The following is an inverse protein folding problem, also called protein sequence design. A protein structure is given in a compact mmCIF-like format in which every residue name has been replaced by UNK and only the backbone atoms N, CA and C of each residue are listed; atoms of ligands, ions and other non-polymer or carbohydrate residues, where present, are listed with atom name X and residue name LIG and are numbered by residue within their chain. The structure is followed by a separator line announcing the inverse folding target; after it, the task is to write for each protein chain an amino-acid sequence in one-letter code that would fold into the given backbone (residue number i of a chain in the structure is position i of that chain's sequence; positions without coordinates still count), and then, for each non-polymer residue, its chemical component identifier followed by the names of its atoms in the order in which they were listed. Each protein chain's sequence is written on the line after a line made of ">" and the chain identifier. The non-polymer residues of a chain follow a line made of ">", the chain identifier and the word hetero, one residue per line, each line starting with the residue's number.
data_IF_142670802164
#
_entry.id   IF_142670802164
#
_cell.length_a   1.000
_cell.length_b   1.000
_cell.length_c   1.000
_cell.angle_alpha   90.00
_cell.angle_beta   90.00
_cell.angle_gamma   90.00
#
_symmetry.space_group_name_H-M   'P 1'
#
loop_
_entity.id
_entity.type
_entity.pdbx_description
1 polymer ?
#
# COMPACT_ATOMS: atom_id res chain seq x y z
N UNK A 1 4.49 -27.90 30.61
CA UNK A 1 3.61 -27.08 29.47
C UNK A 1 4.45 -25.36 29.34
N UNK A 2 5.31 -25.06 30.48
CA UNK A 2 6.36 -24.02 29.88
C UNK A 2 6.64 -24.24 28.59
N UNK A 3 7.80 -25.32 28.24
CA UNK A 3 8.53 -25.40 27.58
C UNK A 3 7.80 -25.53 26.02
N UNK A 4 6.73 -25.71 25.58
CA UNK A 4 5.39 -26.02 24.35
C UNK A 4 5.75 -24.12 24.32
N UNK A 5 5.33 -23.52 25.21
CA UNK A 5 4.67 -22.55 24.85
C UNK A 5 5.76 -21.42 24.85
N UNK A 6 7.18 -21.59 24.93
CA UNK A 6 8.49 -20.86 24.62
C UNK A 6 8.90 -21.74 23.22
N UNK A 7 8.48 -22.61 22.77
CA UNK A 7 8.63 -23.49 20.96
C UNK A 7 7.90 -22.65 20.30
N UNK A 8 6.66 -22.54 20.83
CA UNK A 8 5.42 -21.84 19.92
C UNK A 8 5.76 -20.41 19.91
N UNK A 9 6.24 -19.31 20.61
CA UNK A 9 6.67 -17.95 20.56
C UNK A 9 7.81 -17.58 19.45
N UNK A 10 8.71 -18.73 20.01
CA UNK A 10 10.14 -18.56 18.82
C UNK A 10 9.50 -18.84 17.39
N UNK A 11 8.80 -19.45 17.22
CA UNK A 11 7.99 -20.32 15.72
C UNK A 11 7.53 -18.73 15.49
N UNK A 12 6.38 -18.32 16.00
CA UNK A 12 5.71 -16.87 15.44
C UNK A 12 5.90 -15.69 15.87
N UNK A 13 7.43 -15.51 16.16
CA UNK A 13 8.34 -14.81 17.09
C UNK A 13 7.36 -13.42 16.00
N UNK A 14 7.87 -13.00 15.01
CA UNK A 14 7.84 -12.12 13.52
C UNK A 14 6.23 -11.58 13.90
N UNK A 15 5.22 -12.30 13.14
CA UNK A 15 3.91 -12.53 13.59
C UNK A 15 3.47 -12.11 14.56
N UNK A 16 4.15 -12.50 15.78
CA UNK A 16 3.10 -12.05 17.29
C UNK A 16 3.67 -10.49 17.39
N UNK A 17 4.98 -10.24 16.88
CA UNK A 17 5.62 -8.78 17.11
C UNK A 17 5.20 -7.91 16.04
N UNK A 18 4.35 -7.99 15.09
CA UNK A 18 3.88 -6.97 14.16
C UNK A 18 2.49 -6.78 14.58
N UNK A 19 1.88 -8.05 14.70
CA UNK A 19 0.48 -7.63 15.79
C UNK A 19 0.97 -6.79 17.04
N UNK A 20 1.87 -7.53 17.50
CA UNK A 20 2.16 -6.34 18.61
C UNK A 20 2.39 -4.98 18.35
N UNK A 21 3.12 -4.54 17.53
CA UNK A 21 3.55 -3.33 17.22
C UNK A 21 2.82 -2.37 16.45
N UNK A 22 1.33 -3.27 15.70
CA UNK A 22 0.43 -2.34 15.07
C UNK A 22 -0.70 -1.76 16.48
N UNK A 23 -0.84 -2.43 17.11
CA UNK A 23 -1.80 -2.56 18.54
C UNK A 23 -1.06 -1.52 19.33
N UNK A 24 -0.02 -1.78 19.96
CA UNK A 24 0.64 -0.70 20.16
C UNK A 24 1.04 0.50 19.77
N UNK A 25 0.93 0.61 18.94
CA UNK A 25 1.71 1.70 18.33
C UNK A 25 -0.13 2.66 17.69
N UNK A 26 -0.79 2.22 17.49
CA UNK A 26 -2.22 2.21 17.32
C UNK A 26 -2.37 3.41 19.32
N UNK A 27 -1.86 2.96 20.09
CA UNK A 27 -2.79 3.15 21.60
C UNK A 27 -2.16 3.56 21.29
N UNK A 28 -0.38 3.64 21.85
CA UNK A 28 0.34 5.07 22.16
C UNK A 28 -0.10 6.26 21.09
N UNK A 29 -0.62 6.32 19.75
CA UNK A 29 -1.07 7.17 19.22
C UNK A 29 -2.10 7.94 19.35
N UNK A 30 -3.39 7.41 19.76
CA UNK A 30 -4.16 7.54 20.29
C UNK A 30 -4.00 8.56 22.11
N UNK A 31 -3.40 7.91 22.91
CA UNK A 31 -3.16 8.56 23.92
C UNK A 31 -2.00 9.96 23.79
N UNK A 32 -0.90 9.72 22.97
CA UNK A 32 -0.59 10.93 22.47
C UNK A 32 -0.99 12.02 21.94
N UNK A 33 -2.03 11.42 21.08
CA UNK A 33 -3.28 11.82 20.68
C UNK A 33 -3.98 13.17 21.75
N UNK A 34 -4.36 12.52 22.12
CA UNK A 34 -5.26 12.88 23.69
C UNK A 34 -4.93 13.46 24.91
N UNK A 35 -3.31 13.35 25.09
CA UNK A 35 -2.73 13.71 26.42
C UNK A 35 -1.67 14.96 25.73
N UNK A 36 -1.50 15.15 24.58
CA UNK A 36 -0.34 16.52 24.01
C UNK A 36 -1.05 17.12 23.11
N UNK A 37 -1.87 17.96 23.27
CA UNK A 37 -3.34 18.73 22.35
C UNK A 37 -2.94 18.52 21.19
N UNK A 38 -1.93 20.42 21.06
CA UNK A 38 -1.79 21.33 20.07
C UNK A 38 -0.17 20.31 19.50
N UNK A 39 -0.34 19.98 18.38
CA UNK A 39 0.86 18.92 17.83
C UNK A 39 1.71 20.23 17.14
N UNK A 40 3.04 20.59 17.73
CA UNK A 40 3.77 21.44 16.30
C UNK A 40 4.08 20.59 14.99
N UNK A 41 4.53 21.04 13.96
CA UNK A 41 4.40 20.08 12.68
C UNK A 41 6.15 19.65 12.52
N UNK A 42 7.14 19.84 13.60
CA UNK A 42 8.05 19.43 13.62
C UNK A 42 8.37 18.45 15.10
N UNK A 43 7.68 17.95 15.94
CA UNK A 43 7.26 17.30 17.24
C UNK A 43 6.86 15.93 16.08
N UNK A 44 5.47 16.15 15.55
CA UNK A 44 5.36 14.87 14.63
C UNK A 44 6.24 14.45 13.65
N UNK A 45 7.48 15.23 13.11
CA UNK A 45 8.48 14.80 11.68
C UNK A 45 9.03 14.13 12.90
N UNK A 46 9.23 14.63 13.82
CA UNK A 46 10.31 13.11 14.92
C UNK A 46 9.94 12.10 15.03
N UNK A 47 8.34 12.13 15.62
CA UNK A 47 7.98 10.67 16.03
C UNK A 47 8.18 10.20 14.69
N UNK A 48 7.51 10.43 13.75
CA UNK A 48 7.37 9.29 12.26
C UNK A 48 8.94 9.62 11.67
N UNK A 49 9.72 9.63 11.96
CA UNK A 49 11.10 9.68 11.49
C UNK A 49 11.40 8.29 11.39
N UNK A 50 11.49 7.43 12.72
CA UNK A 50 11.63 5.67 12.53
C UNK A 50 10.78 4.87 11.45
N UNK A 51 9.94 5.59 11.48
CA UNK A 51 8.66 4.75 10.15
C UNK A 51 8.78 5.39 9.03
N UNK A 52 9.06 6.34 8.36
CA UNK A 52 9.72 6.90 7.05
C UNK A 52 11.01 6.50 7.01
N UNK A 53 11.84 5.70 7.59
CA UNK A 53 13.32 5.15 7.21
C UNK A 53 12.69 4.15 7.30
N UNK A 54 12.34 3.46 7.69
CA UNK A 54 11.85 1.66 7.53
C UNK A 54 11.01 1.77 6.14
N UNK A 55 9.78 2.98 5.74
CA UNK A 55 9.36 2.76 4.13
C UNK A 55 10.76 3.11 3.46
N UNK A 56 11.61 3.65 3.87
CA UNK A 56 12.68 4.14 2.70
C UNK A 56 13.51 3.36 2.52
N UNK A 57 14.39 2.10 3.51
CA UNK A 57 14.74 0.94 3.47
C UNK A 57 13.57 0.17 2.58
N UNK A 58 12.09 0.05 2.61
CA UNK A 58 11.50 -0.98 1.87
C UNK A 58 11.24 -0.81 0.50
N UNK A 59 11.60 0.49 0.38
CA UNK A 59 11.23 1.14 -1.09
C UNK A 59 12.30 1.45 -1.88
N UNK A 60 13.14 1.27 -1.24
CA UNK A 60 14.63 0.86 -2.47
C UNK A 60 15.11 -0.31 -2.55
N UNK A 61 14.55 -1.57 -1.44
CA UNK A 61 14.38 -2.78 -1.76
C UNK A 61 13.49 -3.65 -3.28
N UNK A 62 12.33 -2.87 -3.43
CA UNK A 62 11.24 -3.34 -4.43
C UNK A 62 12.00 -3.05 -5.76
N UNK A 63 12.69 -2.04 -6.77
CA UNK A 63 13.31 -1.96 -7.65
C UNK A 63 14.04 -3.20 -7.91
N UNK A 64 14.66 -3.23 -7.44
CA UNK A 64 15.77 -4.42 -7.65
C UNK A 64 15.14 -6.27 -7.74
N UNK A 65 14.51 -5.94 -6.34
CA UNK A 65 14.13 -7.51 -5.86
C UNK A 65 12.73 -7.75 -7.12
N UNK A 66 12.08 -6.89 -7.75
CA UNK A 66 10.97 -7.04 -9.05
C UNK A 66 11.80 -6.92 -10.22
N UNK A 67 12.75 -6.53 -10.49
CA UNK A 67 13.38 -7.01 -11.97
C UNK A 67 14.19 -8.15 -11.67
N UNK A 68 14.98 -8.63 -10.85
CA UNK A 68 15.78 -9.44 -10.63
C UNK A 68 14.71 -11.01 -10.57
N UNK A 69 13.50 -10.86 -9.59
CA UNK A 69 12.38 -11.77 -9.79
C UNK A 69 12.10 -11.98 -11.00
N UNK A 70 10.96 -11.32 -11.93
CA UNK A 70 10.25 -11.40 -12.86
C UNK A 70 11.68 -11.59 -13.97
N UNK A 71 12.82 -11.45 -14.09
CA UNK A 71 13.34 -11.59 -14.97
C UNK A 71 14.10 -13.37 -14.71
N UNK A 72 14.38 -13.70 -13.49
CA UNK A 72 14.51 -15.36 -13.22
C UNK A 72 13.00 -15.64 -13.90
N UNK A 73 11.83 -15.48 -12.93
CA UNK A 73 10.75 -15.62 -13.32
C UNK A 73 10.14 -16.69 -14.70
N UNK A 74 10.27 -15.44 -15.84
CA UNK A 74 10.33 -15.69 -17.25
C UNK A 74 11.59 -16.63 -18.26
N UNK A 75 12.55 -16.13 -17.12
CA UNK A 75 13.13 -17.10 -18.20
C UNK A 75 13.62 -18.64 -17.58
N UNK A 76 13.39 -19.20 -16.94
CA UNK A 76 13.58 -20.10 -15.97
C UNK A 76 12.45 -20.87 -16.87
N UNK A 77 11.42 -20.84 -17.41
CA UNK A 77 9.79 -21.28 -17.81
C UNK A 77 9.76 -21.49 -19.69
N UNK A 78 9.85 -22.34 -20.12
CA UNK A 78 9.44 -22.46 -21.29
C UNK A 78 7.84 -21.41 -21.91
N UNK A 79 8.54 -20.84 -23.23
CA UNK A 79 7.46 -19.78 -23.72
C UNK A 79 6.04 -20.63 -23.70
N UNK A 80 5.92 -21.89 -23.75
CA UNK A 80 4.46 -22.47 -24.17
C UNK A 80 3.53 -22.61 -22.66
N UNK A 81 4.00 -22.40 -21.93
CA UNK A 81 4.03 -23.14 -20.14
C UNK A 81 4.14 -21.70 -19.79
N UNK A 82 4.29 -20.47 -20.14
CA UNK A 82 4.59 -19.14 -19.55
C UNK A 82 3.39 -18.07 -19.87
N UNK A 83 3.21 -18.84 -21.13
CA UNK A 83 2.00 -17.75 -22.00
C UNK A 83 0.17 -18.99 -20.60
N UNK A 84 0.57 -19.74 -20.70
CA UNK A 84 -0.71 -20.28 -20.63
C UNK A 84 -0.66 -19.85 -18.91
N UNK A 85 0.39 -19.98 -17.65
CA UNK A 85 0.23 -19.59 -16.56
C UNK A 85 -0.52 -17.93 -16.64
N UNK A 86 0.23 -17.20 -17.71
CA UNK A 86 0.15 -15.54 -17.90
C UNK A 86 -1.14 -14.92 -17.84
N UNK A 87 -1.50 -15.92 -18.75
CA UNK A 87 -3.08 -15.86 -19.20
C UNK A 87 -4.04 -16.33 -18.36
N UNK A 88 -4.06 -17.67 -17.42
CA UNK A 88 -4.79 -18.06 -16.74
C UNK A 88 -5.08 -16.88 -15.43
N UNK A 89 -3.71 -16.21 -15.10
CA UNK A 89 -3.29 -15.36 -13.77
C UNK A 89 -4.03 -13.95 -14.57
N UNK A 90 -4.06 -13.84 -15.13
CA UNK A 90 -4.49 -12.30 -16.16
C UNK A 90 -5.64 -12.06 -16.19
N UNK A 91 -7.11 -13.21 -16.45
CA UNK A 91 -8.00 -13.30 -16.51
C UNK A 91 -8.53 -13.61 -14.50
N UNK A 92 -7.56 -14.75 -13.89
CA UNK A 92 -8.16 -14.53 -12.86
C UNK A 92 -8.38 -12.68 -11.93
N UNK A 93 -6.91 -12.77 -11.62
CA UNK A 93 -6.99 -10.94 -11.38
C UNK A 93 -7.67 -9.84 -12.20
N UNK A 94 -7.89 -9.79 -12.92
CA UNK A 94 -9.24 -9.16 -13.73
C UNK A 94 -10.53 -9.50 -13.04
N UNK A 95 -11.01 -11.02 -13.42
CA UNK A 95 -12.22 -11.42 -12.60
C UNK A 95 -12.24 -10.57 -11.58
N UNK A 96 -11.28 -11.16 -10.39
CA UNK A 96 -11.13 -10.84 -8.79
C UNK A 96 -11.53 -9.38 -8.37
N UNK A 97 -10.74 -8.26 -9.69
CA UNK A 97 -10.99 -6.88 -9.20
C UNK A 97 -11.91 -6.23 -9.98
N UNK A 98 -12.71 -6.75 -11.16
CA UNK A 98 -13.36 -6.01 -11.34
C UNK A 98 -14.90 -6.74 -10.33
N UNK A 99 -14.78 -7.54 -10.00
CA UNK A 99 -15.69 -8.03 -8.70
C UNK A 99 -15.84 -7.48 -7.11
N UNK A 100 -14.58 -7.21 -7.16
CA UNK A 100 -14.05 -6.50 -5.69
C UNK A 100 -14.50 -4.90 -6.40
N UNK A 101 -14.45 -4.35 -7.43
CA UNK A 101 -14.75 -2.86 -7.74
C UNK A 101 -16.04 -2.37 -7.44
N UNK A 102 -17.04 -3.75 -8.12
CA UNK A 102 -18.52 -3.38 -7.97
C UNK A 102 -18.88 -3.86 -6.99
N UNK A 103 -18.38 -4.17 -5.92
CA UNK A 103 -18.63 -4.49 -4.77
C UNK A 103 -18.51 -3.30 -3.15
N UNK A 104 -17.38 -2.70 -3.63
CA UNK A 104 -17.03 -1.35 -3.46
C UNK A 104 -17.12 -0.31 -3.49
N UNK A 105 -17.94 -0.23 -4.73
CA UNK A 105 -18.89 0.72 -5.65
C UNK A 105 -20.20 0.56 -4.91
N UNK A 106 -20.72 -0.38 -4.69
CA UNK A 106 -21.83 -1.11 -4.06
C UNK A 106 -21.99 -0.44 -3.11
N UNK A 107 -20.84 -0.82 -2.09
CA UNK A 107 -21.28 -0.53 -0.70
C UNK A 107 -20.79 1.06 -0.33
N UNK A 108 -20.16 1.61 -1.14
CA UNK A 108 -19.54 3.40 -0.83
C UNK A 108 -21.09 3.88 -1.73
N UNK A 109 -21.43 3.41 -2.29
CA UNK A 109 -22.74 4.24 -2.77
C UNK A 109 -24.08 4.60 -1.93
N UNK A 110 -24.01 2.94 -1.07
CA UNK A 110 -25.13 2.60 -0.12
C UNK A 110 -24.86 3.44 1.10
N UNK A 111 -23.61 2.88 1.71
CA UNK A 111 -22.84 3.37 3.11
C UNK A 111 -23.09 5.04 3.27
N UNK A 112 -22.68 5.52 2.18
CA UNK A 112 -22.20 7.05 1.36
C UNK A 112 -21.19 7.71 2.64
N UNK A 113 -20.65 6.91 2.97
CA UNK A 113 -19.33 7.33 4.25
C UNK A 113 -19.16 9.00 3.55
N UNK A 114 -18.89 9.22 4.99
CA UNK A 114 -18.40 11.17 4.87
C UNK A 114 -19.60 12.17 4.54
N UNK A 115 -20.69 11.73 4.36
CA UNK A 115 -21.85 13.20 4.30
C UNK A 115 -22.22 13.20 5.76
N UNK A 116 -21.92 14.98 5.60
CA UNK A 116 -22.29 15.20 7.05
C UNK A 116 -20.47 15.94 7.78
N UNK A 117 -19.25 15.18 7.32
CA UNK A 117 -18.03 15.83 8.09
C UNK A 117 -17.64 17.18 7.05
N UNK A 118 -17.61 17.43 7.95
CA UNK A 118 -16.88 19.45 7.71
C UNK A 118 -15.87 19.23 7.24
N UNK A 119 -15.63 19.73 5.95
CA UNK A 119 -13.95 19.55 5.31
C UNK A 119 -13.02 19.86 6.43
N UNK A 120 -12.07 19.13 7.01
CA UNK A 120 -11.32 19.68 7.81
C UNK A 120 -10.16 20.63 6.75
N UNK A 121 -10.05 22.18 7.30
CA UNK A 121 -9.60 22.73 6.09
C UNK A 121 -8.05 22.32 6.08
N UNK A 122 -7.96 21.47 5.00
CA UNK A 122 -6.43 21.25 4.65
C UNK A 122 -5.85 22.70 4.29
N UNK A 123 -4.73 22.89 4.72
CA UNK A 123 -4.34 24.35 4.61
C UNK A 123 -4.47 24.39 3.26
N UNK A 124 -4.56 25.78 2.53
CA UNK A 124 -4.50 26.61 1.69
C UNK A 124 -3.38 26.09 0.71
N UNK A 125 -2.92 24.95 0.59
CA UNK A 125 -2.45 24.91 -0.81
C UNK A 125 -3.52 24.52 -2.11
N UNK A 126 -3.63 25.78 -3.00
CA UNK A 126 -4.20 25.93 -4.46
C UNK A 126 -3.84 24.37 -5.36
N UNK A 127 -4.43 23.37 -4.93
CA UNK A 127 -4.71 22.50 -5.95
C UNK A 127 -4.70 23.20 -7.36
N UNK A 128 -3.84 23.12 -8.21
CA UNK A 128 -4.25 23.78 -9.43
C UNK A 128 -5.01 22.15 -10.17
N UNK A 129 -6.17 22.47 -10.20
CA UNK A 129 -7.05 21.52 -10.96
C UNK A 129 -6.41 21.83 -12.70
N UNK A 130 -5.95 20.86 -12.71
CA UNK A 130 -5.81 20.55 -14.09
C UNK A 130 -6.99 19.83 -14.27
N UNK A 131 -7.36 20.77 -15.55
CA UNK A 131 -8.86 19.53 -16.11
C UNK A 131 -7.78 18.66 -17.36
N UNK A 132 -7.43 17.32 -16.56
CA UNK A 132 -7.42 16.74 -17.32
C UNK A 132 -8.58 15.60 -18.02
N UNK A 133 -8.10 15.29 -19.67
CA UNK A 133 -9.82 14.98 -19.91
C UNK A 133 -9.08 13.47 -19.83
N UNK A 134 -10.06 12.15 -19.50
CA UNK A 134 -9.98 11.01 -19.45
C UNK A 134 -9.47 10.40 -20.43
N UNK A 135 -9.35 11.12 -21.57
CA UNK A 135 -8.87 10.42 -22.92
C UNK A 135 -7.04 10.66 -22.42
N UNK A 136 -6.85 11.73 -22.19
CA UNK A 136 -5.35 12.69 -22.15
C UNK A 136 -4.80 10.84 -20.84
N UNK A 137 -5.34 10.67 -19.51
CA UNK A 137 -5.07 10.05 -18.54
C UNK A 137 -4.97 8.17 -19.08
N UNK A 138 -5.75 7.72 -20.20
CA UNK A 138 -5.96 6.53 -20.91
C UNK A 138 -4.15 6.64 -21.63
N UNK A 139 -3.99 7.62 -22.34
CA UNK A 139 -3.18 7.67 -23.31
C UNK A 139 -1.73 7.86 -22.60
N UNK A 140 -1.46 8.54 -21.47
CA UNK A 140 -0.68 8.56 -20.03
C UNK A 140 -0.88 7.08 -19.42
N UNK A 141 -1.46 6.43 -19.29
CA UNK A 141 -0.99 5.13 -18.53
C UNK A 141 -0.37 4.43 -20.07
N UNK A 142 -0.85 4.30 -21.12
CA UNK A 142 0.11 3.44 -22.56
C UNK A 142 1.48 4.17 -22.42
N UNK A 143 1.81 5.50 -22.52
CA UNK A 143 3.14 5.95 -22.20
C UNK A 143 3.79 5.55 -20.99
N UNK A 144 2.86 5.38 -19.77
CA UNK A 144 3.81 4.98 -18.65
C UNK A 144 4.13 3.52 -18.99
N UNK A 145 3.77 2.58 -19.70
CA UNK A 145 4.21 1.39 -19.91
C UNK A 145 5.82 0.89 -20.35
N UNK A 146 5.51 2.39 -21.04
CA UNK A 146 6.94 2.51 -22.02
C UNK A 146 7.71 4.04 -21.78
N UNK A 147 8.25 3.56 -20.53
CA UNK A 147 9.06 5.21 -19.94
C UNK A 147 10.13 5.10 -21.02
N UNK A 148 10.01 6.71 -21.13
CA UNK A 148 11.57 7.02 -21.73
C UNK A 148 12.91 6.54 -21.35
N UNK A 149 13.07 6.80 -20.29
CA UNK A 149 14.49 6.79 -19.43
C UNK A 149 14.19 4.76 -18.82
N UNK A 150 15.09 4.18 -18.64
CA UNK A 150 15.05 3.45 -17.17
C UNK A 150 15.95 3.45 -15.92
N UNK A 151 17.06 5.07 -16.27
CA UNK A 151 17.61 5.91 -15.46
C UNK A 151 17.00 6.47 -14.90
#
# INVERSE_FOLDING_TARGET
>A
MAKDQRSFLRRNLLTILTVVGVVGGSVTGIILRNALGKWNKRDTMYLAFPGEIFLRMLKCLIIPLLMSSVIHAIGSLDLSLSRKIAFRSIFYYSATTVSAVILGMILVVTIRPGVGVKPMEASNEKYVTREVLTQDTLLDLIRNVFPPNIV
#
